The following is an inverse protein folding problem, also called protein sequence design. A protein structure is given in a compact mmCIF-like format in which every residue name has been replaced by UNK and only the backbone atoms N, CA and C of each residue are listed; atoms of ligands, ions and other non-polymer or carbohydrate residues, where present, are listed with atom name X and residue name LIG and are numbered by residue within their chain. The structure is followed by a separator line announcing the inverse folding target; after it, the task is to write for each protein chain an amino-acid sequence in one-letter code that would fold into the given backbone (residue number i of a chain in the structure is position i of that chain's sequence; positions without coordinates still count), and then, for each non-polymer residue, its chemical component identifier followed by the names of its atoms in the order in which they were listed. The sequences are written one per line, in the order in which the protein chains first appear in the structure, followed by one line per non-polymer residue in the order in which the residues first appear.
data_IF_371053601774
#
_entry.id   IF_371053601774
#
_cell.length_a   1.000
_cell.length_b   1.000
_cell.length_c   1.000
_cell.angle_alpha   90.00
_cell.angle_beta   90.00
_cell.angle_gamma   90.00
#
_symmetry.space_group_name_H-M   'P 1'
#
loop_
_entity.id
_entity.type
_entity.pdbx_description
1 polymer ?
#
# COMPACT_ATOMS: atom_id res chain seq x y z
N UNK A 1 19.22 19.53 -1.73
CA UNK A 1 18.31 17.93 -1.87
C UNK A 1 19.12 17.20 -0.80
N UNK A 2 19.06 16.91 1.02
CA UNK A 2 20.03 16.26 1.38
C UNK A 2 19.48 14.50 1.63
N UNK A 3 20.65 13.37 0.76
CA UNK A 3 19.95 12.22 0.25
C UNK A 3 19.93 11.49 1.58
N UNK A 4 20.46 11.77 2.70
CA UNK A 4 19.99 11.45 3.98
C UNK A 4 18.57 11.50 4.48
N UNK A 5 17.91 12.37 4.70
CA UNK A 5 16.57 12.40 4.51
C UNK A 5 15.80 11.31 4.00
N UNK A 6 16.26 10.97 2.56
CA UNK A 6 15.41 10.42 1.62
C UNK A 6 15.60 8.90 2.01
N UNK A 7 16.68 8.49 2.01
CA UNK A 7 17.11 7.30 1.98
C UNK A 7 16.61 6.59 3.69
N UNK A 8 16.88 7.89 4.83
CA UNK A 8 16.71 7.52 6.13
C UNK A 8 14.91 7.36 6.00
N UNK A 9 13.84 8.19 5.60
CA UNK A 9 12.74 8.30 5.28
C UNK A 9 11.81 6.84 4.41
N UNK A 10 13.09 6.02 3.41
CA UNK A 10 12.47 5.17 2.63
C UNK A 10 12.73 4.02 3.86
N UNK A 11 14.01 4.04 4.00
CA UNK A 11 14.64 2.95 5.43
C UNK A 11 13.43 2.66 5.72
N UNK A 12 12.92 3.77 6.85
CA UNK A 12 12.30 4.00 8.02
C UNK A 12 10.82 3.26 7.26
N UNK A 13 10.09 3.89 5.91
CA UNK A 13 8.84 3.33 5.61
C UNK A 13 9.10 1.48 5.22
N UNK A 14 10.28 1.09 4.66
CA UNK A 14 10.22 0.04 4.54
C UNK A 14 10.60 -1.05 5.77
N UNK A 15 11.03 -0.79 6.98
CA UNK A 15 10.79 -1.38 8.27
C UNK A 15 9.43 -1.42 8.70
N UNK A 16 8.90 -0.43 8.80
CA UNK A 16 7.29 -0.07 8.96
C UNK A 16 6.51 -0.97 7.93
N UNK A 17 6.50 -1.06 6.67
CA UNK A 17 5.82 -2.25 6.22
C UNK A 17 5.77 -3.41 6.27
N UNK A 18 7.80 -3.70 6.31
CA UNK A 18 7.37 -5.52 7.19
C UNK A 18 6.88 -5.47 8.56
N UNK A 19 6.57 -4.81 9.00
CA UNK A 19 6.19 -4.79 10.08
C UNK A 19 4.85 -5.28 9.95
N UNK A 20 4.21 -4.24 9.31
CA UNK A 20 2.55 -4.07 9.12
C UNK A 20 2.41 -5.25 7.95
N UNK A 21 3.37 -5.81 7.99
CA UNK A 21 2.83 -7.47 6.52
C UNK A 21 2.27 -8.48 7.46
N UNK A 22 2.64 -9.08 8.68
CA UNK A 22 1.89 -9.97 8.94
C UNK A 22 0.43 -9.53 9.82
N UNK A 23 0.00 -8.01 9.87
CA UNK A 23 -0.94 -7.65 10.58
C UNK A 23 -2.21 -7.72 9.32
N UNK A 24 -1.85 -7.53 7.92
CA UNK A 24 -2.71 -6.73 6.71
C UNK A 24 -2.76 -8.33 5.94
N UNK A 25 -1.61 -9.79 5.99
CA UNK A 25 -1.90 -10.85 5.54
C UNK A 25 -2.82 -11.33 6.35
N UNK A 26 -2.53 -11.38 8.17
CA UNK A 26 -3.42 -12.19 8.93
C UNK A 26 -5.40 -11.59 8.25
N UNK A 27 -5.43 -10.25 8.07
CA UNK A 27 -7.01 -9.81 7.75
C UNK A 27 -6.92 -10.44 6.40
N UNK A 28 -6.30 -10.25 5.38
CA UNK A 28 -6.45 -10.81 4.50
C UNK A 28 -6.79 -11.85 3.76
N UNK A 29 -6.11 -12.81 4.57
CA UNK A 29 -6.45 -14.17 4.40
C UNK A 29 -7.99 -14.68 5.68
N UNK A 30 -8.26 -14.29 6.58
CA UNK A 30 -9.07 -14.46 7.45
C UNK A 30 -10.53 -14.08 6.38
N UNK A 31 -10.81 -12.83 6.18
CA UNK A 31 -11.84 -11.98 4.92
C UNK A 31 -11.28 -13.15 3.56
N UNK A 32 -10.32 -13.91 3.68
CA UNK A 32 -10.58 -14.08 1.98
C UNK A 32 -10.52 -13.36 0.75
N UNK A 33 -9.49 -12.34 0.85
CA UNK A 33 -9.61 -11.36 0.05
C UNK A 33 -8.53 -11.94 -1.55
N UNK A 34 -8.79 -12.32 -1.91
CA UNK A 34 -8.46 -13.25 -2.92
C UNK A 34 -9.07 -13.47 -4.03
N UNK A 35 -9.08 -13.70 -5.23
CA UNK A 35 -10.54 -13.57 -6.50
C UNK A 35 -10.74 -14.86 -5.87
N UNK A 36 -12.19 -15.00 -6.37
CA UNK A 36 -12.80 -16.07 -5.87
C UNK A 36 -12.99 -16.77 -6.93
N UNK A 37 -13.08 -16.02 -8.58
CA UNK A 37 -13.47 -17.08 -9.49
C UNK A 37 -11.86 -16.26 -10.39
N UNK A 38 -11.49 -17.63 -11.18
CA UNK A 38 -10.80 -17.98 -12.20
C UNK A 38 -11.31 -17.30 -13.53
N UNK A 39 -11.25 -16.59 -14.90
CA UNK A 39 -11.76 -15.75 -15.90
C UNK A 39 -12.18 -17.24 -16.47
N UNK A 40 -13.87 -17.09 -16.55
CA UNK A 40 -14.49 -18.06 -17.23
C UNK A 40 -14.64 -17.76 -18.77
N UNK A 41 -14.74 -16.48 -19.15
CA UNK A 41 -14.60 -16.59 -20.57
C UNK A 41 -13.29 -15.56 -21.00
N UNK A 42 -12.77 -15.82 -22.40
CA UNK A 42 -11.82 -15.11 -22.61
C UNK A 42 -12.36 -13.62 -23.28
N UNK A 43 -11.85 -13.00 -23.60
CA UNK A 43 -11.32 -11.82 -24.50
C UNK A 43 -12.85 -11.69 -25.72
N UNK A 44 -12.83 -13.01 -26.33
CA UNK A 44 -12.99 -13.40 -27.29
C UNK A 44 -14.89 -14.51 -27.45
N UNK A 45 -15.30 -14.12 -25.89
CA UNK A 45 -16.24 -14.47 -25.53
C UNK A 45 -16.63 -16.03 -25.10
N UNK A 46 -15.52 -16.85 -25.74
CA UNK A 46 -14.96 -18.31 -25.12
C UNK A 46 -14.67 -18.62 -24.13
N UNK A 47 -15.59 -20.05 -23.83
CA UNK A 47 -14.81 -19.95 -22.41
C UNK A 47 -14.08 -20.92 -22.51
N UNK A 48 -13.01 -20.47 -21.27
CA UNK A 48 -11.68 -20.60 -20.96
C UNK A 48 -11.43 -22.05 -19.96
N UNK A 49 -11.79 -23.38 -20.21
CA UNK A 49 -11.93 -24.45 -19.45
C UNK A 49 -10.21 -25.26 -19.00
N UNK A 50 -9.61 -24.72 -20.19
CA UNK A 50 -8.15 -25.55 -19.77
C UNK A 50 -7.60 -24.48 -19.00
N UNK A 51 -7.71 -22.93 -19.12
CA UNK A 51 -6.94 -21.86 -18.17
C UNK A 51 -7.63 -22.66 -16.22
N UNK A 52 -9.14 -22.58 -16.60
CA UNK A 52 -9.15 -22.86 -15.16
C UNK A 52 -9.11 -23.75 -14.38
N UNK A 53 -8.42 -24.62 -15.01
CA UNK A 53 -8.19 -26.35 -14.35
C UNK A 53 -6.64 -25.96 -14.39
N UNK A 54 -6.05 -25.41 -14.98
CA UNK A 54 -4.49 -25.15 -14.05
C UNK A 54 -4.07 -24.34 -13.67
N UNK A 55 -5.15 -23.04 -13.37
CA UNK A 55 -4.76 -21.69 -12.62
C UNK A 55 -5.74 -21.62 -11.45
N UNK A 56 -6.64 -22.66 -11.52
CA UNK A 56 -7.22 -22.43 -10.04
C UNK A 56 -7.03 -22.63 -8.54
N UNK A 57 -5.70 -23.26 -8.24
CA UNK A 57 -5.04 -23.39 -7.27
C UNK A 57 -4.45 -22.03 -7.00
N UNK A 58 -3.56 -21.62 -8.04
CA UNK A 58 -3.12 -20.43 -7.73
C UNK A 58 -3.31 -19.19 -7.45
N UNK A 59 -4.80 -18.73 -8.07
CA UNK A 59 -5.24 -18.03 -7.99
C UNK A 59 -6.43 -17.60 -6.92
N UNK A 60 -6.50 -18.60 -6.39
CA UNK A 60 -7.38 -18.98 -5.30
C UNK A 60 -7.03 -18.62 -3.51
N UNK A 61 -5.29 -18.95 -3.37
CA UNK A 61 -4.43 -18.85 -2.98
C UNK A 61 -3.90 -17.60 -1.97
N UNK A 62 -3.42 -16.63 -3.04
CA UNK A 62 -2.94 -15.33 -2.39
C UNK A 62 -3.46 -14.24 -2.46
N UNK A 63 -4.12 -13.91 -1.17
CA UNK A 63 -4.63 -12.75 -1.48
C UNK A 63 -3.66 -11.60 -2.09
N UNK A 64 -5.11 -10.44 -2.32
CA UNK A 64 -4.69 -9.46 -3.39
C UNK A 64 -4.60 -8.33 -3.11
N UNK A 65 -4.25 -7.79 -2.26
CA UNK A 65 -4.63 -6.47 -2.06
C UNK A 65 -3.13 -5.74 -1.19
N UNK A 66 -1.91 -6.07 -1.74
CA UNK A 66 -0.48 -5.47 -0.84
C UNK A 66 -0.34 -4.53 -1.19
N UNK A 67 -1.49 -3.55 -2.10
CA UNK A 67 -1.19 -1.93 -2.36
C UNK A 67 -1.82 -1.28 -0.82
N UNK A 68 -2.54 -1.97 -0.25
CA UNK A 68 -2.76 -1.46 1.15
C UNK A 68 -1.78 -1.23 2.03
N UNK A 69 -0.59 -1.75 2.16
CA UNK A 69 0.49 -1.56 2.63
C UNK A 69 1.38 -0.21 1.81
N UNK A 70 1.13 -0.03 0.90
CA UNK A 70 2.19 1.29 0.37
C UNK A 70 1.50 1.98 1.03
N UNK A 71 -0.05 2.68 0.71
CA UNK A 71 -0.52 3.85 1.32
C UNK A 71 -0.64 4.12 2.72
N UNK A 72 -0.50 2.79 3.14
CA UNK A 72 -1.00 3.10 4.48
C UNK A 72 0.26 2.91 5.09
N UNK A 73 1.50 2.41 4.74
CA UNK A 73 2.76 2.64 5.58
C UNK A 73 3.12 4.06 4.80
N UNK A 74 3.07 4.60 3.75
CA UNK A 74 3.25 6.37 3.64
C UNK A 74 2.57 7.24 4.46
N UNK A 75 1.12 6.81 4.74
CA UNK A 75 0.16 7.46 5.87
C UNK A 75 0.57 7.73 7.04
N UNK A 76 1.34 6.67 7.42
CA UNK A 76 1.94 6.29 9.12
C UNK A 76 3.09 7.37 9.11
N UNK A 77 3.99 6.76 8.22
CA UNK A 77 4.84 7.66 8.62
C UNK A 77 4.86 9.22 8.15
N UNK A 78 4.31 10.08 7.33
CA UNK A 78 3.54 11.03 7.05
C UNK A 78 3.07 11.74 8.37
N UNK A 79 2.36 11.22 9.10
CA UNK A 79 1.33 11.74 10.44
C UNK A 79 2.95 11.31 11.49
N UNK A 80 3.43 10.46 11.91
CA UNK A 80 4.56 10.32 12.55
C UNK A 80 5.08 11.57 12.62
N UNK A 81 5.85 11.91 11.51
CA UNK A 81 6.61 13.23 11.52
C UNK A 81 5.85 14.29 11.61
N UNK A 82 4.90 14.21 11.02
CA UNK A 82 3.87 15.65 11.59
C UNK A 82 3.82 15.95 13.12
N UNK A 83 3.17 14.87 13.81
CA UNK A 83 3.46 14.85 15.18
C UNK A 83 4.15 14.68 15.85
N UNK A 84 5.63 14.02 15.76
CA UNK A 84 6.56 14.34 16.03
C UNK A 84 7.19 15.92 15.87
N UNK A 85 6.63 16.74 14.70
CA UNK A 85 7.75 18.21 14.27
C UNK A 85 6.48 19.00 15.10
N UNK A 86 5.08 18.52 15.83
CA UNK A 86 4.37 19.74 16.50
C UNK A 86 4.80 19.47 18.42
N UNK A 87 5.25 17.76 18.44
CA UNK A 87 5.38 17.72 20.14
C UNK A 87 6.73 17.97 20.69
N UNK A 88 7.79 17.77 19.48
CA UNK A 88 9.28 18.11 19.59
C UNK A 88 9.62 18.84 18.20
N UNK A 89 9.32 20.25 18.69
CA UNK A 89 9.92 21.03 17.56
C UNK A 89 11.42 21.42 17.37
N UNK A 90 11.88 19.92 16.89
CA UNK A 90 13.49 20.23 16.75
C UNK A 90 13.69 20.02 15.47
N UNK A 91 14.86 20.97 14.54
CA UNK A 91 15.20 21.20 13.67
C UNK A 91 15.21 19.86 12.83
N UNK A 92 15.49 18.81 13.29
CA UNK A 92 15.63 17.37 12.24
C UNK A 92 14.02 17.03 12.41
N UNK A 93 13.36 16.91 13.33
CA UNK A 93 11.76 16.76 12.92
C UNK A 93 10.77 17.49 12.05
N UNK A 94 10.98 19.01 12.39
CA UNK A 94 10.84 19.09 11.27
C UNK A 94 10.95 19.48 9.61
N UNK A 95 12.57 18.98 9.77
CA UNK A 95 12.78 18.41 8.56
C UNK A 95 12.74 17.45 7.74
N UNK A 96 12.46 16.77 8.66
CA UNK A 96 11.79 15.38 8.43
C UNK A 96 10.34 15.28 7.98
N UNK A 97 9.30 16.04 8.64
CA UNK A 97 7.80 16.54 7.99
C UNK A 97 7.84 17.05 6.95
N UNK A 98 7.54 16.08 5.69
CA UNK A 98 7.35 16.01 4.71
C UNK A 98 5.86 16.97 4.39
N UNK A 99 4.71 16.69 5.25
CA UNK A 99 3.79 17.02 4.90
C UNK A 99 3.76 18.95 5.18
N UNK A 100 5.03 19.16 5.89
CA UNK A 100 4.81 20.97 5.77
C UNK A 100 5.31 21.70 4.46
N UNK A 101 5.23 20.62 3.11
CA UNK A 101 5.37 21.78 2.28
C UNK A 101 3.94 21.12 1.15
N UNK A 102 3.74 22.98 0.70
CA UNK A 102 2.35 22.71 0.12
C UNK A 102 2.64 21.26 -0.82
N UNK A 103 3.25 21.07 -1.71
CA UNK A 103 3.54 20.63 -2.87
C UNK A 103 3.67 18.87 -2.30
N UNK A 104 3.45 18.60 -1.14
CA UNK A 104 3.34 17.01 -0.78
C UNK A 104 1.70 16.57 -0.86
N UNK A 105 0.78 17.76 -0.43
CA UNK A 105 -0.73 17.58 -0.72
C UNK A 105 -1.11 17.03 -1.61
N UNK A 106 -0.81 17.44 -2.80
CA UNK A 106 -1.38 17.06 -4.32
C UNK A 106 -0.48 15.64 -4.91
N UNK A 107 0.23 14.93 -4.53
CA UNK A 107 1.22 13.77 -4.89
C UNK A 107 0.30 12.65 -3.97
N UNK A 108 -0.14 13.11 -2.52
CA UNK A 108 -0.81 12.20 -1.80
C UNK A 108 -2.29 12.26 -1.73
N UNK A 109 -2.96 13.20 -2.10
CA UNK A 109 -4.19 13.59 -2.48
C UNK A 109 -4.51 12.54 -3.94
N UNK A 110 -3.57 12.38 -4.52
CA UNK A 110 -3.97 11.28 -6.03
C UNK A 110 -3.39 9.71 -5.19
N UNK A 111 -2.36 9.97 -4.28
CA UNK A 111 -1.93 8.19 -4.04
C UNK A 111 -2.93 7.51 -3.39
N UNK A 112 -4.08 8.30 -1.90
CA UNK A 112 -5.12 8.29 -1.79
C UNK A 112 -6.30 8.04 -2.30
N UNK A 113 -6.48 8.73 -3.72
CA UNK A 113 -7.74 8.60 -4.69
C UNK A 113 -7.93 7.42 -5.15
N UNK A 114 -6.19 7.24 -5.93
CA UNK A 114 -6.36 6.07 -6.55
C UNK A 114 -6.10 4.97 -6.00
N UNK A 115 -5.83 4.53 -4.32
CA UNK A 115 -6.04 4.10 -3.71
C UNK A 115 -7.12 3.16 -3.17
N UNK A 116 -8.61 3.96 -2.93
CA UNK A 116 -9.47 4.10 -2.74
C UNK A 116 -10.58 3.44 -4.09
N UNK A 117 -10.47 4.14 -5.07
CA UNK A 117 -10.83 3.34 -6.58
C UNK A 117 -10.11 1.55 -6.38
N UNK A 118 -9.30 1.94 -6.11
CA UNK A 118 -8.36 0.25 -6.75
C UNK A 118 -8.69 -0.90 -5.43
N UNK A 119 -9.14 -0.22 -4.85
CA UNK A 119 -9.81 -1.00 -3.08
C UNK A 119 -11.36 -1.23 -3.58
N UNK A 120 -12.17 -0.56 -4.28
CA UNK A 120 -13.17 -0.49 -4.41
C UNK A 120 -13.55 -1.33 -5.73
N UNK A 121 -12.64 -1.42 -6.85
CA UNK A 121 -12.36 -2.56 -8.03
C UNK A 121 -12.47 -3.96 -7.63
#
# INVERSE_FOLDING_TARGET
MNIYKVLGLWGLAFFIGVALTPILTHYLYKYKMWRKDARTMAPDGSSTPIFNQLHKERETKAPRMGGILIWVTTLIVALIFWALSRIFPDPLFVKLNFLSRGQTWVPLGILLAGAAVGLLD
#
